data_IF_927239743417
#
_entry.id   IF_927239743417
#
_cell.length_a   1.000
_cell.length_b   1.000
_cell.length_c   1.000
_cell.angle_alpha   90.00
_cell.angle_beta   90.00
_cell.angle_gamma   90.00
#
_symmetry.space_group_name_H-M   'P 1'
#
loop_
_entity.id
_entity.type
_entity.pdbx_description
1 polymer ?
#
# COMPACT_ATOMS: atom_id res chain seq x y z
N UNK A 1 -41.76 -23.31 9.74
CA UNK A 1 -40.39 -23.53 9.18
C UNK A 1 -39.59 -22.87 10.57
N UNK A 2 -39.22 -24.40 11.19
CA UNK A 2 -38.37 -24.11 12.24
C UNK A 2 -36.78 -23.99 11.91
N UNK A 3 -36.19 -22.73 11.93
CA UNK A 3 -34.72 -22.53 11.64
C UNK A 3 -33.56 -23.66 12.53
N UNK A 4 -33.09 -24.64 11.54
CA UNK A 4 -32.15 -25.52 12.63
C UNK A 4 -31.19 -24.70 13.56
N UNK A 5 -31.13 -25.21 14.64
CA UNK A 5 -29.70 -24.74 15.55
C UNK A 5 -28.70 -24.46 15.18
N UNK A 6 -27.86 -25.41 13.84
CA UNK A 6 -27.08 -25.26 13.45
C UNK A 6 -26.52 -24.69 12.44
N UNK A 7 -27.87 -24.21 11.94
CA UNK A 7 -28.20 -22.90 10.67
C UNK A 7 -27.66 -21.72 11.82
N UNK A 8 -28.20 -21.40 12.70
CA UNK A 8 -27.70 -20.12 13.71
C UNK A 8 -26.29 -20.00 14.11
N UNK A 9 -25.75 -21.27 14.37
CA UNK A 9 -24.22 -21.46 15.23
C UNK A 9 -23.34 -21.38 13.59
N UNK A 10 -23.80 -21.54 12.40
CA UNK A 10 -22.66 -21.58 11.30
C UNK A 10 -23.27 -19.64 11.29
N UNK A 11 -24.22 -19.49 10.96
CA UNK A 11 -23.93 -17.84 11.10
C UNK A 11 -23.65 -16.89 11.73
N UNK A 12 -23.56 -17.37 13.27
CA UNK A 12 -22.70 -16.65 13.93
C UNK A 12 -21.29 -16.73 14.24
N UNK A 13 -20.73 -18.08 13.91
CA UNK A 13 -19.14 -18.15 12.95
C UNK A 13 -18.85 -17.16 12.12
N UNK A 14 -19.64 -17.75 11.00
CA UNK A 14 -19.54 -16.45 9.54
C UNK A 14 -19.59 -15.27 10.13
N UNK A 15 -20.49 -14.62 10.98
CA UNK A 15 -20.64 -13.32 11.50
C UNK A 15 -19.22 -12.96 11.82
N UNK A 16 -18.32 -13.94 12.70
CA UNK A 16 -17.33 -13.55 13.43
C UNK A 16 -15.98 -13.46 12.17
N UNK A 17 -16.01 -14.38 11.01
CA UNK A 17 -15.46 -14.20 10.09
C UNK A 17 -15.19 -12.62 9.37
N UNK A 18 -16.58 -12.45 8.84
CA UNK A 18 -17.19 -10.77 8.45
C UNK A 18 -16.64 -9.67 9.26
N UNK A 19 -16.95 -9.88 10.20
CA UNK A 19 -16.91 -8.65 11.20
C UNK A 19 -15.15 -8.40 11.67
N UNK A 20 -14.63 -9.73 11.18
CA UNK A 20 -12.87 -9.49 11.31
C UNK A 20 -12.49 -8.99 9.85
N UNK A 21 -13.00 -9.79 8.77
CA UNK A 21 -12.58 -8.85 7.29
C UNK A 21 -12.93 -7.54 7.67
N UNK A 22 -14.00 -6.24 8.17
CA UNK A 22 -14.49 -5.87 7.65
C UNK A 22 -13.78 -4.42 8.91
N UNK A 23 -13.51 -5.45 9.78
CA UNK A 23 -12.28 -4.80 10.76
C UNK A 23 -11.31 -4.38 10.02
N UNK A 24 -10.41 -5.50 9.01
CA UNK A 24 -9.36 -4.97 8.38
C UNK A 24 -9.61 -4.35 7.17
N UNK A 25 -10.18 -4.29 7.03
CA UNK A 25 -11.15 -3.04 5.36
C UNK A 25 -11.09 -1.75 6.54
N UNK A 26 -11.87 -1.50 7.51
CA UNK A 26 -11.62 -0.59 8.05
C UNK A 26 -10.18 0.45 8.89
N UNK A 27 -9.18 -0.90 8.96
CA UNK A 27 -8.43 -0.58 9.48
C UNK A 27 -7.19 0.04 7.90
N UNK A 28 -7.53 -0.80 7.01
CA UNK A 28 -6.91 -0.42 5.51
C UNK A 28 -7.54 1.26 4.98
N UNK A 29 -8.77 1.36 5.58
CA UNK A 29 -9.42 2.85 4.90
C UNK A 29 -8.75 3.96 6.11
N UNK A 30 -8.67 3.58 7.21
CA UNK A 30 -7.95 4.50 8.20
C UNK A 30 -6.30 4.68 8.33
N UNK A 31 -5.64 3.64 7.56
CA UNK A 31 -4.35 3.71 6.90
C UNK A 31 -4.76 4.71 5.71
N UNK A 32 -5.17 5.16 5.12
CA UNK A 32 -5.92 5.74 3.99
C UNK A 32 -5.89 7.08 4.86
N UNK A 33 -6.17 7.92 5.34
CA UNK A 33 -6.46 8.97 6.23
C UNK A 33 -5.77 9.89 6.70
N UNK A 34 -4.86 10.39 5.82
CA UNK A 34 -4.26 11.08 6.05
C UNK A 34 -2.70 11.49 5.17
N UNK A 35 -3.71 11.73 3.91
CA UNK A 35 -2.63 12.22 2.88
C UNK A 35 -1.97 12.98 2.94
N UNK A 36 -0.40 12.76 2.23
CA UNK A 36 0.24 13.92 2.19
C UNK A 36 -0.31 15.14 1.27
N UNK A 37 -1.25 14.92 0.53
CA UNK A 37 -1.89 15.63 -0.29
C UNK A 37 -2.95 16.58 0.33
N UNK A 38 -3.43 16.36 1.57
CA UNK A 38 -4.60 17.15 2.47
C UNK A 38 -3.21 18.00 3.64
N UNK A 39 -2.31 18.06 3.57
CA UNK A 39 -1.16 18.84 4.44
C UNK A 39 -0.40 19.72 3.27
N UNK A 40 -0.54 19.18 1.77
CA UNK A 40 -0.26 20.41 0.83
C UNK A 40 -1.14 21.46 0.84
N UNK A 41 -2.26 20.72 0.69
CA UNK A 41 -3.18 21.79 0.17
C UNK A 41 -3.53 22.84 1.70
N UNK A 42 -3.31 22.24 2.66
CA UNK A 42 -3.22 23.18 4.00
C UNK A 42 -2.15 24.08 3.64
N UNK A 43 -1.32 23.99 3.18
CA UNK A 43 0.13 24.85 2.84
C UNK A 43 -0.32 26.02 2.12
N UNK A 44 -0.64 25.55 0.84
CA UNK A 44 -1.49 26.27 -0.07
C UNK A 44 -2.79 27.16 0.13
N UNK A 45 -3.27 26.84 1.09
CA UNK A 45 -4.24 28.01 1.87
C UNK A 45 -3.68 28.56 2.47
N UNK A 46 -2.05 28.12 3.31
CA UNK A 46 -1.81 29.44 4.17
C UNK A 46 -1.36 30.34 3.39
N UNK A 47 -0.59 29.53 2.15
CA UNK A 47 0.09 30.99 1.03
C UNK A 47 -0.83 31.51 0.50
N UNK A 48 -2.24 31.49 -0.13
CA UNK A 48 -3.01 32.13 -0.46
C UNK A 48 -3.25 33.43 0.30
N UNK A 49 -3.24 33.15 2.03
CA UNK A 49 -3.47 34.02 2.83
C UNK A 49 -2.66 35.34 3.05
N UNK A 50 -1.50 34.80 2.38
CA UNK A 50 0.06 35.95 2.89
C UNK A 50 -0.24 36.97 1.58
N UNK A 51 0.24 38.61 1.90
CA UNK A 51 0.61 39.10 0.91
C UNK A 51 1.25 39.07 -0.27
N UNK A 52 1.13 39.00 -1.16
CA UNK A 52 1.91 38.56 -2.51
C UNK A 52 3.29 39.64 -2.54
N UNK A 53 3.26 40.61 -1.96
CA UNK A 53 4.50 41.57 -2.11
C UNK A 53 5.26 41.58 -0.87
N UNK A 54 5.37 40.39 -0.45
CA UNK A 54 6.81 40.04 0.78
C UNK A 54 7.66 38.79 -0.01
N UNK A 55 8.75 39.63 -0.17
CA UNK A 55 9.87 38.34 -0.92
C UNK A 55 9.98 36.71 0.10
N UNK A 56 9.55 36.78 1.16
CA UNK A 56 9.14 35.14 1.83
C UNK A 56 8.56 34.45 1.07
N UNK A 57 7.73 35.06 0.06
CA UNK A 57 6.53 34.18 -0.11
C UNK A 57 7.31 33.38 -1.03
N UNK A 58 8.17 34.12 -2.02
CA UNK A 58 8.92 33.48 -3.09
C UNK A 58 9.64 32.46 -2.32
N UNK A 59 10.51 31.94 -1.73
CA UNK A 59 10.94 31.29 -1.00
C UNK A 59 10.33 29.84 -0.27
N UNK A 60 9.30 30.24 0.23
CA UNK A 60 7.65 29.09 0.48
C UNK A 60 7.32 28.81 -0.54
N UNK A 61 6.97 29.40 -1.91
CA UNK A 61 6.49 28.71 -3.39
C UNK A 61 7.38 27.65 -3.35
N UNK A 62 8.96 28.27 -3.44
CA UNK A 62 10.30 26.95 -4.05
C UNK A 62 9.72 26.05 -3.27
N UNK A 63 9.86 25.68 -2.05
CA UNK A 63 9.63 24.73 -0.97
C UNK A 63 8.67 24.02 -1.47
N UNK A 64 7.16 24.22 -1.15
CA UNK A 64 6.13 23.72 -2.02
C UNK A 64 6.19 23.16 -3.44
N UNK A 65 6.27 23.77 -4.26
CA UNK A 65 7.34 23.05 -5.67
C UNK A 65 8.22 22.13 -5.27
N UNK A 66 9.18 22.09 -4.92
CA UNK A 66 10.29 21.21 -4.18
C UNK A 66 9.20 19.40 -3.78
N UNK A 67 8.88 19.81 -2.65
CA UNK A 67 7.84 19.09 -2.49
C UNK A 67 6.39 18.06 -3.02
N UNK A 68 5.90 19.39 -4.37
CA UNK A 68 5.00 18.91 -5.27
C UNK A 68 5.43 17.77 -6.17
N UNK A 69 6.71 18.22 -6.43
CA UNK A 69 7.71 17.41 -7.62
C UNK A 69 8.17 16.24 -6.82
N UNK A 70 8.65 16.08 -5.60
CA UNK A 70 8.95 14.79 -5.08
C UNK A 70 7.62 14.13 -4.96
N UNK A 71 6.67 14.61 -4.20
CA UNK A 71 5.31 13.94 -3.61
C UNK A 71 4.92 13.52 -5.35
N UNK A 72 5.21 14.08 -6.78
CA UNK A 72 4.35 13.89 -7.86
C UNK A 72 5.34 12.51 -8.20
N UNK A 73 7.13 13.01 -8.20
CA UNK A 73 7.71 11.71 -8.30
C UNK A 73 7.49 10.07 -7.64
N UNK A 74 7.19 10.71 -6.09
CA UNK A 74 7.26 9.28 -5.25
C UNK A 74 5.64 8.72 -5.66
N UNK A 75 4.78 9.34 -6.02
CA UNK A 75 3.47 8.72 -5.93
C UNK A 75 3.40 8.23 -7.40
N UNK A 76 3.84 8.17 -8.61
CA UNK A 76 4.65 7.35 -9.71
C UNK A 76 5.04 6.76 -9.93
N UNK A 77 6.55 6.54 -8.74
CA UNK A 77 7.42 5.45 -8.37
C UNK A 77 6.80 4.39 -7.52
N UNK A 78 5.70 4.72 -6.54
CA UNK A 78 5.19 3.82 -6.04
C UNK A 78 3.78 3.33 -6.02
N UNK A 79 3.24 2.85 -6.70
CA UNK A 79 1.88 2.28 -6.86
C UNK A 79 1.83 0.99 -6.30
N UNK A 80 0.40 0.62 -5.39
CA UNK A 80 0.02 -0.76 -4.69
C UNK A 80 -0.25 -1.38 -5.96
N UNK A 81 -0.14 -2.70 -5.85
CA UNK A 81 -0.85 -3.70 -6.77
C UNK A 81 -2.57 -4.29 -6.00
N UNK A 82 -3.43 -2.96 -6.54
CA UNK A 82 -4.91 -3.18 -5.98
C UNK A 82 -5.23 -4.26 -6.42
N UNK A 83 -4.64 -5.11 -7.77
CA UNK A 83 -5.10 -6.30 -8.17
C UNK A 83 -4.76 -7.74 -7.20
N UNK A 84 -3.44 -7.76 -7.19
CA UNK A 84 -2.82 -8.41 -5.90
C UNK A 84 -3.24 -8.35 -4.43
N UNK A 85 -4.32 -7.04 -4.33
CA UNK A 85 -4.54 -7.02 -2.81
C UNK A 85 -6.15 -7.94 -2.69
N UNK A 86 -6.70 -7.58 -4.17
CA UNK A 86 -8.01 -7.51 -4.27
C UNK A 86 -7.85 -9.34 -4.16
N UNK A 87 -6.93 -10.17 -4.97
CA UNK A 87 -6.97 -11.50 -5.16
C UNK A 87 -6.72 -12.24 -4.05
N UNK A 88 -5.45 -11.20 -3.10
CA UNK A 88 -5.52 -11.99 -1.93
C UNK A 88 -6.40 -12.11 -0.92
N UNK A 89 -7.24 -10.79 -0.70
CA UNK A 89 -8.61 -11.23 0.02
C UNK A 89 -9.76 -12.05 -0.28
N UNK A 90 -9.63 -11.98 -1.76
CA UNK A 90 -10.83 -13.57 -2.09
C UNK A 90 -10.60 -14.45 -1.84
N UNK A 91 -9.14 -14.97 -2.01
CA UNK A 91 -8.75 -15.83 -1.25
C UNK A 91 -8.40 -16.18 0.39
N UNK A 92 -8.35 -15.13 1.04
CA UNK A 92 -8.56 -15.17 2.49
C UNK A 92 -9.96 -15.80 2.76
N UNK A 93 -11.11 -14.88 2.14
CA UNK A 93 -12.67 -14.85 2.33
C UNK A 93 -12.67 -15.98 1.93
N UNK A 94 -12.62 -16.91 0.48
CA UNK A 94 -13.30 -18.15 0.15
C UNK A 94 -12.92 -18.97 1.33
N UNK A 95 -11.54 -19.37 1.31
CA UNK A 95 -10.89 -20.47 1.96
C UNK A 95 -10.96 -20.15 3.67
N UNK A 96 -10.92 -18.98 4.23
CA UNK A 96 -11.48 -18.42 5.19
C UNK A 96 -13.11 -19.33 5.75
N UNK A 97 -14.31 -19.07 5.12
CA UNK A 97 -15.04 -19.60 5.34
C UNK A 97 -15.30 -20.95 5.07
N UNK A 98 -14.66 -21.38 3.59
CA UNK A 98 -14.90 -22.80 3.83
C UNK A 98 -14.11 -23.38 5.02
N UNK A 99 -12.98 -22.52 5.37
CA UNK A 99 -12.53 -24.12 6.62
C UNK A 99 -14.06 -23.86 7.96
N UNK A 100 -14.28 -22.71 8.05
CA UNK A 100 -15.50 -22.26 9.34
C UNK A 100 -16.52 -23.74 8.91
N UNK A 101 -16.89 -23.43 7.69
CA UNK A 101 -17.65 -24.84 7.62
C UNK A 101 -17.53 -25.90 7.60
N UNK A 102 -16.14 -26.24 7.34
CA UNK A 102 -15.56 -27.96 7.45
C UNK A 102 -15.67 -28.24 8.71
N UNK A 103 -15.10 -26.69 9.55
CA UNK A 103 -15.30 -27.29 11.16
C UNK A 103 -16.41 -27.43 11.53
N UNK A 104 -17.80 -27.17 10.99
CA UNK A 104 -19.58 -27.73 11.42
C UNK A 104 -19.58 -28.76 11.11
N UNK A 105 -19.17 -29.37 9.55
CA UNK A 105 -19.27 -30.26 9.15
C UNK A 105 -19.05 -31.78 10.57
N UNK A 106 -18.02 -30.91 10.90
CA UNK A 106 -17.08 -32.28 12.27
C UNK A 106 -16.59 -33.41 11.07
N UNK A 107 -16.06 -34.54 11.76
CA UNK A 107 -15.90 -36.03 11.33
C UNK A 107 -14.40 -35.60 10.29
N UNK A 108 -14.67 -36.86 9.88
CA UNK A 108 -13.38 -36.71 8.12
C UNK A 108 -13.63 -35.47 7.99
N UNK A 109 -14.49 -34.77 7.77
CA UNK A 109 -14.01 -33.27 6.81
C UNK A 109 -13.32 -32.37 7.40
N UNK A 110 -12.56 -32.69 8.37
CA UNK A 110 -11.22 -31.71 9.08
C UNK A 110 -10.35 -32.35 8.95
N UNK A 111 -10.26 -33.05 7.93
CA UNK A 111 -8.76 -33.03 7.07
C UNK A 111 -9.13 -32.32 6.13
N UNK A 112 -10.08 -31.83 5.56
CA UNK A 112 -10.02 -29.98 4.77
C UNK A 112 -9.14 -29.67 5.03
N UNK A 113 -9.21 -29.18 6.63
CA UNK A 113 -8.51 -28.06 7.37
C UNK A 113 -7.02 -27.57 6.60
N UNK A 114 -6.76 -28.90 6.38
CA UNK A 114 -4.91 -29.19 6.12
C UNK A 114 -4.37 -28.47 4.89
N UNK A 115 -5.70 -28.03 3.69
CA UNK A 115 -5.57 -27.52 2.50
C UNK A 115 -6.45 -26.22 2.54
N UNK A 116 -7.08 -26.39 3.64
CA UNK A 116 -7.87 -24.62 3.87
C UNK A 116 -6.83 -23.68 4.29
N UNK A 117 -6.69 -24.33 5.53
CA UNK A 117 -5.68 -23.24 6.43
C UNK A 117 -4.45 -22.60 5.41
N UNK A 118 -3.60 -23.34 4.85
CA UNK A 118 -2.48 -22.95 4.25
C UNK A 118 -2.99 -21.80 3.29
N UNK A 119 -3.51 -22.14 2.40
CA UNK A 119 -4.58 -21.40 0.83
C UNK A 119 -5.17 -20.09 1.75
N UNK A 120 -5.55 -19.98 2.77
CA UNK A 120 -5.92 -18.83 3.60
C UNK A 120 -4.59 -18.09 3.47
N UNK A 121 -3.92 -18.79 4.33
CA UNK A 121 -2.49 -18.47 4.68
C UNK A 121 -2.17 -17.14 3.54
N UNK A 122 -1.85 -18.37 2.53
CA UNK A 122 -0.95 -17.75 1.44
C UNK A 122 -1.83 -16.51 1.03
N UNK A 123 -3.34 -16.50 0.95
CA UNK A 123 -4.12 -15.51 0.26
C UNK A 123 -3.73 -14.12 1.44
N UNK A 124 -3.79 -14.51 2.50
CA UNK A 124 -3.07 -13.65 3.77
C UNK A 124 -1.75 -13.10 3.42
N UNK A 125 -0.87 -13.67 2.88
CA UNK A 125 0.73 -12.84 2.45
C UNK A 125 0.56 -12.63 1.59
N UNK A 126 -0.36 -12.78 0.43
CA UNK A 126 -0.20 -12.03 -0.43
C UNK A 126 -1.16 -10.71 -0.82
N UNK A 127 -1.78 -10.49 0.02
CA UNK A 127 -2.48 -9.54 0.44
C UNK A 127 -1.38 -8.65 0.91
N UNK A 128 -1.27 -8.87 1.86
CA UNK A 128 -0.16 -7.97 2.77
C UNK A 128 0.98 -7.75 1.83
N UNK A 129 1.64 -8.55 1.28
CA UNK A 129 2.37 -8.31 0.42
C UNK A 129 1.56 -6.87 -0.68
N UNK A 130 0.91 -7.15 -0.96
CA UNK A 130 0.10 -6.23 -2.18
C UNK A 130 -0.05 -4.55 -1.82
N UNK A 131 -0.42 -4.76 -0.38
CA UNK A 131 -0.52 -3.26 0.86
C UNK A 131 0.28 -2.47 0.37
N UNK A 132 1.63 -3.57 1.39
CA UNK A 132 3.09 -2.45 1.03
C UNK A 132 3.50 -1.88 -0.44
N UNK A 133 3.77 -0.82 -0.37
CA UNK A 133 3.93 0.24 -1.91
C UNK A 133 5.30 -0.38 -2.04
N UNK A 134 5.30 -0.77 -3.85
CA UNK A 134 6.68 -1.11 -4.19
C UNK A 134 7.01 -0.40 -5.07
N UNK A 135 8.12 -0.23 -5.47
CA UNK A 135 8.99 0.51 -6.51
C UNK A 135 8.21 0.13 -8.13
N UNK A 136 7.87 0.43 -8.92
CA UNK A 136 7.65 -0.04 -10.12
C UNK A 136 8.57 0.85 -10.98
N UNK A 137 8.45 -0.09 -12.30
CA UNK A 137 9.04 0.18 -13.88
C UNK A 137 8.26 0.61 -14.57
N UNK A 138 8.60 1.70 -15.49
CA UNK A 138 7.45 2.01 -16.65
C UNK A 138 6.40 0.72 -16.81
N UNK A 139 7.27 0.39 -17.19
CA UNK A 139 6.50 -1.22 -17.49
C UNK A 139 5.51 -2.02 -16.41
N UNK A 140 5.61 -1.36 -14.98
CA UNK A 140 4.48 -1.78 -14.02
C UNK A 140 5.64 -3.06 -13.54
N UNK A 141 6.68 -3.46 -14.10
CA UNK A 141 7.31 -4.66 -12.89
C UNK A 141 7.87 -4.06 -11.62
N UNK A 142 7.65 -4.94 -10.73
CA UNK A 142 8.25 -4.52 -9.43
C UNK A 142 10.03 -4.66 -9.42
N UNK A 143 10.66 -3.13 -9.40
CA UNK A 143 12.25 -2.57 -9.37
C UNK A 143 12.67 -3.43 -8.12
N UNK A 144 13.42 -4.49 -7.70
CA UNK A 144 14.37 -4.82 -6.30
C UNK A 144 15.53 -3.87 -6.70
N UNK A 145 15.41 -2.69 -5.70
CA UNK A 145 16.36 -2.50 -5.24
C UNK A 145 17.47 -2.17 -5.96
N UNK A 146 17.40 -1.68 -6.82
CA UNK A 146 18.65 -1.15 -7.77
C UNK A 146 18.94 -0.03 -6.54
N UNK A 147 20.16 -0.06 -5.68
CA UNK A 147 21.05 0.40 -5.13
C UNK A 147 21.09 1.61 -6.13
N UNK A 148 21.00 3.05 -5.88
CA UNK A 148 21.54 4.22 -6.69
C UNK A 148 22.71 4.42 -6.56
N UNK A 149 23.31 3.52 -7.81
CA UNK A 149 24.28 3.58 -8.45
C UNK A 149 24.70 4.80 -8.74
N UNK A 150 24.33 6.76 -8.25
CA UNK A 150 24.27 7.41 -8.94
C UNK A 150 25.34 8.43 -8.58
N UNK A 151 26.55 7.29 -8.02
CA UNK A 151 28.05 7.69 -7.13
C UNK A 151 28.76 7.64 -8.44
N UNK A 152 29.03 7.03 -9.74
CA UNK A 152 29.72 6.74 -10.56
C UNK A 152 29.85 7.40 -11.80
N UNK A 153 29.17 8.35 -12.06
CA UNK A 153 29.49 9.11 -12.95
C UNK A 153 29.78 11.06 -12.83
N UNK A 154 30.16 11.13 -12.02
CA UNK A 154 30.70 12.45 -11.87
C UNK A 154 32.12 13.20 -11.38
N UNK A 155 32.44 12.33 -11.35
CA UNK A 155 34.11 12.24 -11.50
C UNK A 155 35.43 12.37 -12.03
N UNK A 156 34.95 12.66 -14.02
CA UNK A 156 35.81 11.97 -15.03
C UNK A 156 35.67 13.52 -15.77
N UNK A 157 35.74 14.18 -15.10
CA UNK A 157 35.85 15.99 -16.32
C UNK A 157 36.52 16.80 -15.28
N UNK A 158 37.22 16.80 -14.98
CA UNK A 158 37.92 18.02 -14.02
C UNK A 158 39.40 18.01 -13.61
N UNK A 159 40.10 17.52 -15.13
CA UNK A 159 41.34 17.31 -15.62
C UNK A 159 41.32 19.15 -16.24
N UNK A 160 41.50 19.81 -15.40
CA UNK A 160 41.95 21.19 -16.55
C UNK A 160 43.24 21.17 -16.50
N UNK A 161 43.57 21.89 -18.06
CA UNK A 161 44.95 21.99 -18.38
C UNK A 161 45.38 22.93 -17.62
N UNK A 162 46.41 22.55 -17.00
CA UNK A 162 47.61 23.68 -16.39
C UNK A 162 48.00 24.10 -17.49
N UNK A 163 48.03 25.60 -17.82
CA UNK A 163 48.49 26.76 -18.59
C UNK A 163 49.65 27.17 -17.71
N UNK A 164 50.63 26.65 -18.65
CA UNK A 164 52.18 27.49 -18.57
C UNK A 164 52.02 28.43 -18.81
N UNK A 165 52.57 29.42 -17.64
CA UNK A 165 52.88 30.93 -18.23
C UNK A 165 53.98 31.01 -18.15
N UNK A 166 54.96 31.82 -19.58
CA UNK A 166 55.89 32.08 -19.47
C UNK A 166 56.92 33.19 -18.08
#
# INVERSE_FOLDING_TARGET
MEISPSLIDFLAKAGAVVVGLSGLIGLLVKIRRKTELDRIREQLDVIERLPTEDARTGRALTHVFERLEKFQNDQFAKSRDVSGAAIGLVIVALFGVAGVWLLSLGGWWNVGQIVAVPLALFGLIGFVMSIVPRVRDENGNVVAGRKHSNDAEDKEDNDAPTVDRP
#
